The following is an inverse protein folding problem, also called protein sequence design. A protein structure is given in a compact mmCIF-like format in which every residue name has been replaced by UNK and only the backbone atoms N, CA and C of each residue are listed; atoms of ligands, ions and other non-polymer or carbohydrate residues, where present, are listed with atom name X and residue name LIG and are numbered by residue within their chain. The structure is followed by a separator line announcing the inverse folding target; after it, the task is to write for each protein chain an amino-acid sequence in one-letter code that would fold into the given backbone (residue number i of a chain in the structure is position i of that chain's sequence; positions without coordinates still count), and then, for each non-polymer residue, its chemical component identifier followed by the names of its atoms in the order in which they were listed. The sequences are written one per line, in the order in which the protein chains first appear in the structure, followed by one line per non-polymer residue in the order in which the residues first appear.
data_IF_232075176476
#
_entry.id   IF_232075176476
#
_cell.length_a   1.000
_cell.length_b   1.000
_cell.length_c   1.000
_cell.angle_alpha   90.00
_cell.angle_beta   90.00
_cell.angle_gamma   90.00
#
_symmetry.space_group_name_H-M   'P 1'
#
loop_
_entity.id
_entity.type
_entity.pdbx_description
1 polymer ?
#
# COMPACT_ATOMS: atom_id res chain seq x y z
N UNK A 1 20.21 -1.04 -20.82
CA UNK A 1 20.30 -0.06 -20.92
C UNK A 1 19.60 1.46 -19.90
N UNK A 2 18.72 1.59 -20.26
CA UNK A 2 17.32 2.77 -19.92
C UNK A 2 17.25 2.83 -18.14
N UNK A 3 17.52 1.80 -17.65
CA UNK A 3 17.63 1.59 -15.98
C UNK A 3 19.09 2.21 -15.31
N UNK A 4 20.21 2.26 -15.93
CA UNK A 4 21.23 2.74 -15.92
C UNK A 4 21.59 4.11 -15.74
N UNK A 5 20.74 5.16 -16.48
CA UNK A 5 20.64 5.83 -16.84
C UNK A 5 19.86 6.79 -16.35
N UNK A 6 19.02 5.84 -15.58
CA UNK A 6 17.97 6.82 -14.95
C UNK A 6 18.74 7.16 -13.48
N UNK A 7 19.93 6.14 -12.91
CA UNK A 7 20.79 6.16 -11.83
C UNK A 7 21.44 7.04 -11.37
N UNK A 8 22.25 7.44 -13.33
CA UNK A 8 23.51 8.52 -13.13
C UNK A 8 22.62 9.92 -12.92
N UNK A 9 21.06 10.20 -13.79
CA UNK A 9 20.76 11.57 -13.49
C UNK A 9 20.55 11.85 -11.75
N UNK A 10 20.43 10.85 -10.80
CA UNK A 10 20.20 11.26 -9.58
C UNK A 10 21.40 11.40 -8.91
N UNK A 11 22.81 11.35 -9.56
CA UNK A 11 23.61 11.07 -8.87
C UNK A 11 24.40 12.68 -9.21
N UNK A 12 24.14 13.75 -9.73
CA UNK A 12 24.54 14.80 -10.14
C UNK A 12 24.89 15.57 -8.88
N UNK A 13 25.86 16.22 -7.87
CA UNK A 13 25.67 17.21 -6.84
C UNK A 13 25.58 18.24 -7.68
N UNK A 14 24.16 18.64 -6.85
CA UNK A 14 23.93 20.27 -7.00
C UNK A 14 22.80 20.75 -6.62
N UNK A 15 22.76 21.40 -5.40
CA UNK A 15 22.09 22.11 -4.84
C UNK A 15 22.28 21.82 -3.34
N UNK A 16 23.13 23.08 -2.51
CA UNK A 16 23.03 22.70 -0.90
C UNK A 16 21.21 22.96 -0.19
N UNK A 17 21.21 21.94 0.52
CA UNK A 17 19.84 22.41 1.21
C UNK A 17 20.09 22.82 2.38
N UNK A 18 19.78 23.91 2.83
CA UNK A 18 19.56 24.33 3.92
C UNK A 18 19.27 24.40 5.35
N UNK A 19 19.78 23.39 6.06
CA UNK A 19 18.78 23.50 7.29
C UNK A 19 17.96 22.14 7.93
N UNK A 20 19.22 21.56 8.74
CA UNK A 20 18.86 20.35 9.64
C UNK A 20 18.26 19.27 9.51
N UNK A 21 19.17 18.60 8.39
CA UNK A 21 19.20 16.98 8.08
C UNK A 21 19.47 16.06 9.19
N UNK A 22 18.78 15.35 9.69
CA UNK A 22 20.15 14.43 10.58
C UNK A 22 21.01 13.62 9.15
N UNK A 23 22.45 14.03 9.53
CA UNK A 23 23.06 13.72 8.95
C UNK A 23 22.84 12.59 7.32
N UNK A 24 22.82 11.94 6.53
CA UNK A 24 22.14 10.88 6.28
C UNK A 24 23.55 9.62 6.32
N UNK A 25 22.57 9.13 7.00
CA UNK A 25 23.65 7.69 7.59
C UNK A 25 23.65 6.29 6.60
N UNK A 26 24.95 6.59 5.78
CA UNK A 26 25.06 5.91 4.63
C UNK A 26 24.72 4.44 4.92
N UNK A 27 23.41 3.88 4.69
CA UNK A 27 23.07 2.49 4.71
C UNK A 27 23.77 1.58 4.45
N UNK A 28 24.35 0.73 5.25
CA UNK A 28 25.21 -0.25 5.11
C UNK A 28 24.48 -1.98 5.04
N UNK A 29 23.70 -1.97 5.98
CA UNK A 29 23.12 -3.46 6.09
C UNK A 29 21.54 -3.45 6.45
N UNK A 30 20.98 -4.13 5.46
CA UNK A 30 19.79 -3.88 5.95
C UNK A 30 19.03 -5.41 6.46
N UNK A 31 18.07 -4.73 7.30
CA UNK A 31 17.22 -6.57 8.15
C UNK A 31 15.81 -6.52 7.03
N UNK A 32 15.58 -7.77 6.62
CA UNK A 32 14.61 -7.72 5.51
C UNK A 32 13.00 -8.51 6.29
N UNK A 33 12.44 -7.48 6.78
CA UNK A 33 11.61 -7.77 7.62
C UNK A 33 10.44 -8.72 6.80
N UNK A 34 10.96 -9.76 6.49
CA UNK A 34 9.53 -10.34 5.29
C UNK A 34 10.37 -11.84 5.51
N UNK A 35 9.51 -12.44 4.07
CA UNK A 35 9.81 -14.13 4.08
C UNK A 35 9.47 -13.94 2.89
N UNK A 36 9.99 -15.35 2.05
CA UNK A 36 9.66 -15.53 0.55
C UNK A 36 10.23 -15.14 -0.74
N UNK A 37 9.31 -14.84 -1.56
CA UNK A 37 10.05 -14.30 -2.66
C UNK A 37 10.22 -12.61 -2.90
N UNK A 38 9.57 -12.23 -1.74
CA UNK A 38 9.82 -10.69 -1.80
C UNK A 38 11.19 -10.59 -1.01
N UNK A 39 11.46 -11.48 0.16
CA UNK A 39 12.34 -11.51 0.76
C UNK A 39 13.92 -11.58 -0.13
N UNK A 40 13.81 -12.69 -1.18
CA UNK A 40 14.52 -13.08 -2.09
C UNK A 40 14.80 -12.35 -3.03
N UNK A 41 13.79 -10.99 -4.05
CA UNK A 41 13.72 -10.51 -4.60
C UNK A 41 14.80 -9.07 -3.49
N UNK A 42 14.47 -8.62 -2.31
CA UNK A 42 15.11 -7.34 -2.00
C UNK A 42 16.56 -7.43 -1.89
N UNK A 43 16.78 -8.78 -1.01
CA UNK A 43 18.28 -9.39 -1.13
C UNK A 43 19.01 -9.00 -2.21
N UNK A 44 18.07 -9.79 -3.23
CA UNK A 44 18.80 -9.33 -4.82
C UNK A 44 19.14 -8.03 -4.98
N UNK A 45 18.11 -7.24 -5.04
CA UNK A 45 18.73 -5.52 -5.30
C UNK A 45 19.39 -4.76 -4.21
N UNK A 46 19.72 -5.68 -2.88
CA UNK A 46 20.37 -4.96 -1.80
C UNK A 46 21.95 -5.32 -2.39
N UNK A 47 22.45 -6.68 -2.74
CA UNK A 47 22.96 -7.00 -3.06
C UNK A 47 23.78 -6.03 -4.70
N UNK A 48 23.15 -6.08 -5.39
CA UNK A 48 22.91 -5.18 -6.46
C UNK A 48 23.77 -3.90 -6.18
N UNK A 49 23.56 -3.21 -5.20
CA UNK A 49 24.03 -2.07 -4.43
C UNK A 49 24.75 -2.18 -3.77
N UNK A 50 25.39 -3.03 -3.30
CA UNK A 50 27.08 -3.49 -1.76
C UNK A 50 26.01 -3.48 -1.12
N UNK A 51 24.78 -3.56 -0.54
CA UNK A 51 24.08 -3.70 0.44
C UNK A 51 24.50 -5.00 1.43
N UNK A 52 24.49 -5.17 2.21
CA UNK A 52 24.92 -6.43 3.26
C UNK A 52 23.41 -6.54 4.15
N UNK A 53 22.52 -8.02 3.92
CA UNK A 53 21.16 -8.76 4.10
C UNK A 53 21.22 -9.42 5.13
N UNK A 54 20.18 -8.93 5.96
CA UNK A 54 19.98 -10.05 7.34
C UNK A 54 18.52 -10.58 6.89
N UNK A 55 18.32 -11.57 6.65
CA UNK A 55 16.83 -12.26 6.71
C UNK A 55 16.47 -12.23 8.20
N UNK A 56 15.26 -12.75 8.14
CA UNK A 56 14.35 -12.93 9.39
C UNK A 56 13.83 -14.42 8.69
N UNK A 57 13.69 -15.00 9.68
CA UNK A 57 12.80 -16.74 9.83
C UNK A 57 11.65 -16.79 10.82
N UNK A 58 10.70 -17.50 10.66
CA UNK A 58 10.34 -18.30 11.93
C UNK A 58 10.81 -19.71 11.81
N UNK A 59 10.54 -20.29 12.49
CA UNK A 59 10.98 -21.99 13.36
C UNK A 59 10.71 -22.44 11.33
N UNK A 60 9.42 -22.42 10.73
CA UNK A 60 9.16 -22.73 9.88
C UNK A 60 9.64 -22.91 9.01
N UNK A 61 10.74 -21.44 8.66
CA UNK A 61 11.03 -21.15 7.26
C UNK A 61 12.66 -21.39 7.31
N UNK A 62 13.19 -21.84 8.57
CA UNK A 62 14.56 -21.78 8.75
C UNK A 62 15.12 -22.13 7.93
N UNK A 63 14.59 -23.35 6.72
CA UNK A 63 15.20 -24.30 5.59
C UNK A 63 14.39 -23.15 4.02
N UNK A 64 14.57 -22.51 4.49
CA UNK A 64 13.44 -21.63 3.05
C UNK A 64 14.97 -20.39 1.92
N UNK A 65 14.62 -20.47 1.04
CA UNK A 65 15.54 -19.85 -0.20
C UNK A 65 16.07 -18.32 0.51
N UNK A 66 15.06 -17.97 0.93
CA UNK A 66 15.92 -16.50 1.24
C UNK A 66 16.45 -16.14 2.65
N UNK A 67 16.49 -17.15 3.24
CA UNK A 67 17.33 -17.29 4.50
C UNK A 67 19.04 -17.98 4.15
N UNK A 68 19.13 -18.47 3.22
CA UNK A 68 20.08 -19.25 2.28
C UNK A 68 21.16 -17.75 1.38
N UNK A 69 19.93 -17.15 0.81
CA UNK A 69 20.53 -16.21 0.09
C UNK A 69 20.75 -15.30 0.69
N UNK A 70 20.62 -14.63 1.94
CA UNK A 70 20.97 -13.51 2.49
C UNK A 70 22.81 -13.87 2.81
N UNK A 71 23.04 -12.35 3.67
CA UNK A 71 24.30 -12.67 4.23
C UNK A 71 24.22 -12.93 5.61
N UNK A 72 23.47 -12.78 6.28
CA UNK A 72 23.11 -13.42 7.51
C UNK A 72 21.45 -13.38 7.79
N UNK A 73 21.40 -14.11 8.97
CA UNK A 73 19.80 -14.50 9.34
C UNK A 73 19.77 -14.63 10.66
N UNK A 74 18.22 -14.54 10.89
CA UNK A 74 18.21 -14.16 12.60
C UNK A 74 16.64 -14.76 12.63
N UNK A 75 16.66 -16.13 13.74
CA UNK A 75 15.30 -16.37 14.32
C UNK A 75 14.44 -15.67 14.75
N UNK A 76 13.09 -15.31 14.31
CA UNK A 76 12.01 -14.22 14.92
C UNK A 76 11.17 -15.01 16.00
N UNK A 77 10.92 -16.30 15.75
CA UNK A 77 10.11 -17.10 16.89
C UNK A 77 9.62 -18.57 16.10
N UNK A 78 8.57 -18.90 16.71
CA UNK A 78 7.39 -19.39 16.24
C UNK A 78 7.04 -19.65 14.93
N UNK A 79 6.11 -20.95 14.35
CA UNK A 79 5.83 -20.78 12.88
C UNK A 79 4.33 -19.59 12.59
N UNK A 80 3.99 -19.75 14.05
CA UNK A 80 2.11 -19.02 14.05
C UNK A 80 3.23 -17.88 13.92
N UNK A 81 2.62 -16.87 12.57
CA UNK A 81 3.02 -15.21 12.24
C UNK A 81 2.20 -14.58 13.19
N UNK A 82 1.25 -14.17 14.22
CA UNK A 82 1.37 -13.51 15.57
C UNK A 82 2.67 -13.63 16.52
N UNK A 83 3.22 -14.42 16.42
CA UNK A 83 4.47 -14.65 17.21
C UNK A 83 5.88 -14.74 16.52
N UNK A 84 5.60 -14.52 15.81
CA UNK A 84 7.00 -13.82 14.44
C UNK A 84 6.85 -13.13 13.57
N UNK A 85 6.12 -13.18 12.29
CA UNK A 85 6.40 -11.91 11.51
C UNK A 85 5.27 -10.75 11.80
N UNK A 86 4.07 -10.83 13.26
CA UNK A 86 3.51 -9.52 12.94
C UNK A 86 3.99 -9.26 14.47
N UNK A 87 5.15 -9.47 14.99
CA UNK A 87 5.67 -9.41 16.48
C UNK A 87 6.63 -8.41 16.08
N UNK A 88 6.53 -7.06 16.06
CA UNK A 88 7.52 -6.11 15.56
C UNK A 88 8.97 -6.15 16.76
N UNK A 89 8.49 -6.41 17.55
CA UNK A 89 9.95 -6.36 18.65
C UNK A 89 10.66 -7.30 19.14
N UNK A 90 10.62 -8.64 17.50
CA UNK A 90 11.43 -9.67 17.15
C UNK A 90 12.28 -8.74 16.35
N UNK A 91 11.84 -8.58 14.97
CA UNK A 91 12.32 -7.20 14.07
C UNK A 91 13.43 -6.46 14.69
N UNK A 92 13.17 -5.65 15.74
CA UNK A 92 14.33 -4.88 16.38
C UNK A 92 15.21 -5.43 17.23
N UNK A 93 14.65 -6.44 17.75
CA UNK A 93 15.88 -7.61 18.47
C UNK A 93 16.90 -8.30 17.50
N UNK A 94 15.90 -8.81 16.56
CA UNK A 94 17.11 -9.32 15.15
C UNK A 94 17.69 -8.40 14.75
N UNK A 95 17.44 -6.56 14.41
CA UNK A 95 18.17 -5.74 14.18
C UNK A 95 19.39 -4.94 14.50
N UNK A 96 18.94 -5.36 16.16
CA UNK A 96 19.84 -4.97 17.37
C UNK A 96 21.28 -6.12 16.89
N UNK A 97 20.55 -7.40 17.42
CA UNK A 97 21.26 -8.37 17.40
C UNK A 97 22.65 -8.91 15.77
N UNK A 98 21.88 -7.98 14.53
CA UNK A 98 22.75 -8.45 13.64
C UNK A 98 23.64 -7.24 13.39
N UNK A 99 23.48 -6.25 13.86
CA UNK A 99 23.89 -4.69 13.44
C UNK A 99 23.29 -4.09 12.72
N UNK A 100 21.73 -4.13 11.90
CA UNK A 100 21.65 -3.43 10.69
C UNK A 100 21.19 -2.15 11.30
N UNK A 101 21.38 -1.71 10.82
CA UNK A 101 21.03 0.24 10.47
C UNK A 101 19.81 0.53 9.51
N UNK A 102 19.60 -0.75 8.73
CA UNK A 102 17.88 -0.41 8.39
C UNK A 102 17.05 -1.55 8.30
N UNK A 103 15.63 -0.97 7.94
CA UNK A 103 15.10 -2.29 8.27
C UNK A 103 14.10 -1.66 6.71
N UNK A 104 13.63 -3.08 6.13
CA UNK A 104 12.95 -3.02 4.59
C UNK A 104 11.59 -3.88 5.21
N UNK A 105 10.26 -3.43 5.14
CA UNK A 105 9.45 -4.08 5.49
C UNK A 105 8.73 -5.23 4.39
N UNK A 106 9.30 -4.91 3.08
CA UNK A 106 8.63 -5.32 2.07
C UNK A 106 7.36 -5.35 1.51
N UNK A 107 5.94 -6.00 1.39
CA UNK A 107 4.60 -5.77 1.94
C UNK A 107 4.14 -6.47 2.51
N UNK A 108 2.46 -6.75 2.72
CA UNK A 108 2.25 -7.50 4.28
C UNK A 108 2.90 -7.30 5.07
N UNK A 109 2.17 -8.08 5.84
CA UNK A 109 2.82 -8.09 7.33
C UNK A 109 2.54 -6.67 8.45
N UNK A 110 3.86 -6.55 8.82
CA UNK A 110 4.24 -5.21 9.21
C UNK A 110 4.22 -4.08 8.37
N UNK A 111 3.95 -4.44 7.10
CA UNK A 111 4.78 -3.33 5.81
C UNK A 111 3.71 -1.90 6.33
N UNK A 112 2.73 -2.11 6.20
CA UNK A 112 0.94 -1.23 6.56
C UNK A 112 0.97 -1.11 7.86
N UNK A 113 1.75 -1.14 8.81
CA UNK A 113 2.18 -0.82 9.97
C UNK A 113 2.31 0.47 10.49
N UNK A 114 1.76 1.61 11.23
CA UNK A 114 2.55 3.10 10.73
C UNK A 114 3.37 2.84 12.39
N UNK A 115 2.16 2.05 13.24
CA UNK A 115 3.12 2.02 14.78
C UNK A 115 4.78 1.04 14.49
N UNK A 116 5.04 0.29 13.93
CA UNK A 116 6.39 -0.78 13.83
C UNK A 116 7.03 0.37 12.72
N UNK A 117 6.81 1.38 11.99
CA UNK A 117 7.70 2.46 11.29
C UNK A 117 8.06 3.23 12.15
N UNK A 118 7.07 3.82 13.03
CA UNK A 118 7.57 4.58 14.45
C UNK A 118 8.44 3.97 14.94
N UNK A 119 8.38 2.58 15.68
CA UNK A 119 9.15 2.38 16.56
C UNK A 119 10.45 1.48 15.64
N UNK A 120 10.69 1.53 14.24
CA UNK A 120 11.61 1.33 13.71
C UNK A 120 12.81 2.26 13.86
N UNK A 121 12.40 3.78 13.84
CA UNK A 121 12.65 4.96 13.63
C UNK A 121 13.12 5.33 14.66
N UNK A 122 12.66 5.21 16.00
CA UNK A 122 12.83 5.49 17.67
C UNK A 122 13.84 4.63 17.80
N UNK A 123 14.02 3.41 16.83
CA UNK A 123 15.19 2.39 17.55
C UNK A 123 16.25 3.16 16.95
N UNK A 124 16.85 4.01 16.00
CA UNK A 124 17.65 4.41 14.96
C UNK A 124 18.23 4.28 13.97
N UNK A 125 17.29 3.08 13.79
CA UNK A 125 17.23 2.86 12.32
C UNK A 125 16.26 3.02 11.23
N UNK A 126 17.03 3.08 10.03
CA UNK A 126 16.31 3.83 8.55
C UNK A 126 15.30 2.83 8.01
N UNK A 127 14.27 3.07 8.48
CA UNK A 127 13.12 3.13 7.74
C UNK A 127 12.99 3.03 6.55
N UNK A 128 12.78 1.77 5.57
CA UNK A 128 12.86 1.55 4.03
C UNK A 128 11.18 1.26 3.52
N UNK A 129 10.62 2.36 3.62
CA UNK A 129 9.14 2.76 3.32
C UNK A 129 8.55 4.15 3.63
N UNK A 130 7.21 4.41 3.14
CA UNK A 130 6.86 5.10 3.54
C UNK A 130 6.57 5.85 4.77
N UNK A 131 6.39 7.57 5.02
CA UNK A 131 6.69 7.86 6.73
C UNK A 131 5.46 7.15 7.33
N UNK A 132 5.75 7.13 8.37
CA UNK A 132 4.44 6.71 9.34
C UNK A 132 2.91 7.14 9.14
N UNK A 133 3.38 8.31 8.84
CA UNK A 133 1.60 9.20 8.66
C UNK A 133 1.21 9.01 7.50
N UNK A 134 2.20 8.56 6.28
CA UNK A 134 1.37 8.20 5.12
C UNK A 134 0.56 6.73 5.27
N UNK A 135 1.00 6.27 5.78
CA UNK A 135 0.51 4.50 5.99
C UNK A 135 -0.49 4.83 6.84
N UNK A 136 -0.96 5.97 8.21
CA UNK A 136 -1.88 5.77 8.46
C UNK A 136 -2.95 6.28 7.98
N UNK A 137 -2.47 7.65 7.18
CA UNK A 137 -3.69 8.09 6.01
C UNK A 137 -4.21 7.34 4.57
N UNK A 138 -3.27 6.14 4.11
CA UNK A 138 -3.43 5.66 3.35
C UNK A 138 -4.40 3.97 3.75
N UNK A 139 -4.00 3.82 5.07
CA UNK A 139 -4.71 2.79 5.43
C UNK A 139 -5.97 3.23 6.14
N UNK A 140 -6.59 4.15 5.72
CA UNK A 140 -7.76 4.53 6.59
C UNK A 140 -8.26 4.43 4.74
N UNK A 141 -9.03 3.74 4.71
CA UNK A 141 -9.98 4.65 2.88
C UNK A 141 -10.87 5.71 2.94
N UNK A 142 -11.37 5.81 4.26
CA UNK A 142 -12.25 7.42 4.50
C UNK A 142 -11.33 8.34 4.06
N UNK A 143 -10.26 8.25 4.85
CA UNK A 143 -9.23 9.75 4.86
C UNK A 143 -8.26 9.38 3.65
N UNK A 144 -8.22 8.25 2.95
CA UNK A 144 -7.62 8.46 1.62
C UNK A 144 -8.16 8.83 0.57
N UNK A 145 -9.45 8.62 0.46
CA UNK A 145 -10.78 9.52 -0.34
C UNK A 145 -10.89 10.78 -0.06
N UNK A 146 -10.70 11.40 1.31
CA UNK A 146 -11.10 12.81 1.62
C UNK A 146 -9.39 13.61 1.23
N UNK A 147 -8.23 13.13 1.30
CA UNK A 147 -6.92 13.24 0.38
C UNK A 147 -7.04 13.21 -1.59
N UNK A 148 -7.49 12.37 -1.53
CA UNK A 148 -7.53 12.53 -3.05
C UNK A 148 -8.64 13.52 -3.67
N UNK A 149 -10.05 13.62 -2.89
CA UNK A 149 -10.83 15.02 -3.45
C UNK A 149 -10.12 15.68 -3.13
N UNK A 150 -9.26 16.60 -2.37
CA UNK A 150 -8.76 17.74 -1.19
C UNK A 150 -7.81 17.44 -2.61
N UNK A 151 -6.75 16.58 -3.63
CA UNK A 151 -6.32 17.03 -4.51
C UNK A 151 -6.47 16.83 -5.84
N UNK A 152 -8.00 17.35 -6.05
CA UNK A 152 -8.91 16.82 -7.39
C UNK A 152 -8.53 15.68 -7.93
N UNK A 153 -8.33 14.45 -7.01
CA UNK A 153 -8.02 12.76 -7.94
C UNK A 153 -10.19 12.49 -8.11
N UNK A 154 -10.28 11.93 -9.03
CA UNK A 154 -11.50 11.90 -9.24
C UNK A 154 -11.89 10.27 -8.48
N UNK A 155 -12.60 10.43 -8.01
CA UNK A 155 -13.06 9.18 -6.77
C UNK A 155 -14.55 9.07 -7.12
N UNK A 156 -14.64 7.31 -6.75
CA UNK A 156 -16.14 7.02 -6.93
C UNK A 156 -17.31 7.81 -5.98
N UNK A 157 -18.23 7.86 -6.05
CA UNK A 157 -19.38 8.56 -5.51
C UNK A 157 -19.38 7.58 -4.13
N UNK A 158 -19.30 8.11 -3.00
CA UNK A 158 -19.63 6.95 -1.84
C UNK A 158 -20.60 7.94 -0.53
N UNK A 159 -20.49 7.20 0.55
CA UNK A 159 -21.17 7.74 1.59
C UNK A 159 -20.18 7.92 2.43
N UNK A 160 -20.83 8.45 3.89
CA UNK A 160 -20.12 8.47 4.98
C UNK A 160 -20.58 7.16 5.60
N UNK A 161 -19.97 6.44 6.54
CA UNK A 161 -19.37 5.32 7.32
C UNK A 161 -20.98 5.42 8.17
N UNK A 162 -21.69 4.24 8.29
CA UNK A 162 -22.84 3.99 8.97
C UNK A 162 -22.17 2.88 10.45
N UNK A 163 -22.50 3.22 11.26
CA UNK A 163 -22.26 2.06 12.83
C UNK A 163 -23.04 1.21 12.87
N UNK A 164 -22.97 0.06 13.49
CA UNK A 164 -24.43 -1.40 14.08
C UNK A 164 -25.45 -0.16 13.86
N UNK A 165 -26.61 -0.23 13.54
CA UNK A 165 -27.81 0.53 14.47
C UNK A 165 -28.24 1.98 13.77
N UNK A 166 -27.03 2.58 12.89
CA UNK A 166 -26.79 3.75 12.30
C UNK A 166 -27.77 3.45 11.07
N UNK A 167 -29.09 4.27 10.77
CA UNK A 167 -29.90 3.52 9.46
C UNK A 167 -30.31 5.23 8.93
N UNK A 168 -29.95 6.43 9.77
CA UNK A 168 -29.82 7.51 9.79
C UNK A 168 -29.15 8.34 8.36
N UNK A 169 -30.41 8.79 7.52
CA UNK A 169 -29.95 9.31 5.74
C UNK A 169 -29.10 8.26 5.13
N UNK A 170 -29.47 6.78 5.42
CA UNK A 170 -29.13 5.60 4.46
C UNK A 170 -29.57 5.56 3.34
N UNK A 171 -31.02 6.13 3.19
CA UNK A 171 -31.81 6.52 1.97
C UNK A 171 -31.11 7.58 0.88
N UNK A 172 -31.15 8.48 1.62
CA UNK A 172 -30.31 9.52 0.88
C UNK A 172 -28.92 9.82 0.34
N UNK A 173 -28.11 8.58 1.25
CA UNK A 173 -27.00 8.51 0.90
C UNK A 173 -26.79 7.55 0.02
N UNK A 174 -27.38 6.50 -0.06
CA UNK A 174 -27.95 5.67 -1.40
C UNK A 174 -28.65 6.27 -2.49
N UNK A 175 -29.12 7.15 -2.11
CA UNK A 175 -29.39 7.67 -3.82
C UNK A 175 -28.32 8.73 -4.68
N UNK A 176 -27.74 9.56 -3.60
CA UNK A 176 -26.53 10.40 -4.14
C UNK A 176 -25.63 9.30 -4.50
N UNK A 177 -25.09 8.32 -4.07
CA UNK A 177 -23.92 7.38 -4.57
C UNK A 177 -24.87 6.74 -5.81
N UNK A 178 -26.31 6.48 -5.93
CA UNK A 178 -27.07 6.22 -6.87
C UNK A 178 -26.62 4.41 -6.88
N UNK A 179 -27.55 3.54 -7.62
CA UNK A 179 -27.75 2.44 -7.90
C UNK A 179 -27.49 1.72 -9.52
N UNK A 180 -26.73 0.60 -9.17
CA UNK A 180 -25.92 -0.49 -8.61
C UNK A 180 -25.01 0.11 -7.58
N UNK A 181 -25.25 0.25 -6.41
CA UNK A 181 -24.40 0.10 -5.40
C UNK A 181 -23.62 -1.09 -4.61
N UNK A 182 -22.13 -0.42 -3.97
CA UNK A 182 -21.56 -1.90 -3.10
C UNK A 182 -21.37 -1.21 -1.99
N UNK A 183 -22.29 -2.20 -0.78
CA UNK A 183 -22.02 -1.88 0.61
C UNK A 183 -20.88 -2.88 0.87
N UNK A 184 -19.95 -1.62 1.67
CA UNK A 184 -18.44 -2.12 2.30
C UNK A 184 -17.93 -2.25 3.68
N UNK A 185 -17.38 -3.16 4.08
CA UNK A 185 -17.30 -3.25 5.52
C UNK A 185 -16.18 -1.92 5.45
N UNK A 186 -16.20 -1.20 6.45
CA UNK A 186 -14.79 -0.23 6.48
C UNK A 186 -13.25 -0.97 7.00
N UNK A 187 -13.63 -2.13 7.63
CA UNK A 187 -12.41 -3.04 8.18
C UNK A 187 -11.77 -3.66 7.50
N UNK A 188 -12.57 -3.78 5.92
CA UNK A 188 -12.44 -5.31 4.97
C UNK A 188 -11.17 -5.02 4.13
N UNK A 189 -10.43 -5.85 4.15
CA UNK A 189 -9.07 -6.16 3.54
C UNK A 189 -9.30 -7.34 2.63
N UNK A 190 -9.99 -7.54 1.31
CA UNK A 190 -10.22 -8.39 0.40
C UNK A 190 -11.17 -9.38 -0.43
N UNK A 191 -12.41 -8.03 0.22
CA UNK A 191 -13.62 -8.11 -0.48
C UNK A 191 -14.54 -9.25 0.11
N UNK A 192 -14.35 -9.68 1.25
CA UNK A 192 -15.10 -10.36 1.99
C UNK A 192 -16.38 -9.82 2.83
N UNK A 193 -16.26 -8.66 3.08
CA UNK A 193 -17.61 -7.92 3.68
C UNK A 193 -18.13 -6.46 2.27
N UNK A 194 -17.95 -7.08 1.08
CA UNK A 194 -18.56 -6.74 0.07
C UNK A 194 -19.84 -7.17 -0.58
N UNK A 195 -20.85 -6.49 -0.59
CA UNK A 195 -21.85 -6.68 -1.35
C UNK A 195 -22.92 -5.77 -2.18
N UNK A 196 -23.17 -6.39 -3.19
CA UNK A 196 -24.12 -5.28 -4.13
C UNK A 196 -25.15 -5.43 -4.12
N UNK A 197 -25.90 -4.21 -4.12
CA UNK A 197 -27.38 -3.92 -4.35
C UNK A 197 -27.81 -3.24 -5.27
N UNK A 198 -29.01 -3.90 -6.04
CA UNK A 198 -29.28 -3.11 -7.46
C UNK A 198 -30.44 -2.12 -7.10
N UNK A 199 -31.46 -2.56 -6.19
CA UNK A 199 -32.35 -1.98 -5.82
C UNK A 199 -32.51 -1.26 -4.31
N UNK A 200 -33.56 -0.02 -4.67
CA UNK A 200 -33.39 0.54 -3.11
C UNK A 200 -34.33 -0.20 -1.74
N UNK A 201 -35.14 -1.41 -2.10
CA UNK A 201 -35.75 -2.21 -1.57
C UNK A 201 -34.90 -3.22 -0.46
N UNK A 202 -33.72 -3.51 -1.63
CA UNK A 202 -32.58 -4.59 -0.82
C UNK A 202 -31.51 -4.06 -0.10
N UNK A 203 -31.70 -2.67 -0.07
CA UNK A 203 -30.56 -1.54 0.75
C UNK A 203 -30.13 -1.84 2.41
N UNK A 204 -31.80 -1.91 3.39
CA UNK A 204 -31.74 -2.26 4.70
C UNK A 204 -31.23 -3.47 5.01
N UNK A 205 -31.80 -4.64 4.41
CA UNK A 205 -31.36 -5.64 4.54
C UNK A 205 -29.94 -6.19 4.36
N UNK A 206 -29.23 -5.56 2.91
CA UNK A 206 -27.98 -5.84 2.87
C UNK A 206 -26.95 -5.49 3.68
N UNK A 207 -27.50 -3.53 3.97
CA UNK A 207 -26.59 -3.34 5.05
C UNK A 207 -26.04 -3.78 6.46
N UNK A 208 -27.47 -4.59 6.53
CA UNK A 208 -27.89 -5.55 8.13
C UNK A 208 -26.75 -6.64 7.84
N UNK A 209 -26.77 -7.14 6.43
CA UNK A 209 -26.34 -8.36 6.82
C UNK A 209 -25.02 -8.11 6.52
N UNK A 210 -24.21 -7.18 5.78
CA UNK A 210 -22.87 -6.95 6.05
C UNK A 210 -22.27 -6.50 7.25
N UNK A 211 -22.59 -5.68 7.73
CA UNK A 211 -22.54 -5.33 9.28
C UNK A 211 -22.29 -6.20 10.17
N UNK A 212 -23.38 -7.27 9.85
CA UNK A 212 -23.37 -8.50 11.02
C UNK A 212 -22.09 -9.64 10.66
N UNK A 213 -21.95 -9.22 9.29
CA UNK A 213 -20.24 -10.20 8.92
C UNK A 213 -19.35 -9.66 9.24
N UNK A 214 -19.25 -8.28 8.98
CA UNK A 214 -18.05 -7.46 9.15
C UNK A 214 -17.51 -7.78 10.60
N UNK A 215 -18.67 -7.43 11.89
CA UNK A 215 -18.60 -7.32 13.14
C UNK A 215 -18.34 -8.62 13.27
N UNK A 216 -18.51 -10.13 12.92
CA UNK A 216 -18.18 -11.15 13.25
C UNK A 216 -16.66 -11.46 12.74
N UNK A 217 -16.52 -11.10 11.55
CA UNK A 217 -15.16 -11.26 10.88
C UNK A 217 -14.38 -10.12 11.33
N UNK A 218 -14.20 -9.04 12.09
CA UNK A 218 -12.99 -8.06 12.01
C UNK A 218 -13.23 -7.24 13.14
N UNK A 219 -14.43 -7.39 14.07
CA UNK A 219 -14.67 -6.82 15.07
C UNK A 219 -15.15 -5.42 15.14
N UNK A 220 -15.54 -5.15 13.73
CA UNK A 220 -16.15 -3.60 13.60
C UNK A 220 -17.43 -4.14 12.40
N UNK A 221 -18.35 -3.83 12.77
CA UNK A 221 -19.65 -3.23 11.85
C UNK A 221 -19.73 -2.51 10.99
N UNK A 222 -18.92 -1.49 11.39
CA UNK A 222 -18.97 -0.37 10.32
C UNK A 222 -19.05 -0.55 8.71
N UNK A 223 -20.16 -0.09 8.38
CA UNK A 223 -20.42 0.04 6.81
C UNK A 223 -20.65 1.27 5.50
N UNK A 224 -20.11 1.51 4.89
CA UNK A 224 -20.51 2.32 3.50
C UNK A 224 -20.68 2.26 2.42
N UNK A 225 -21.07 3.31 1.59
CA UNK A 225 -21.64 2.78 0.23
C UNK A 225 -20.61 3.18 -0.94
N UNK A 226 -20.75 2.89 -1.81
CA UNK A 226 -19.97 2.85 -2.87
C UNK A 226 -20.50 2.71 -4.30
N UNK A 227 -20.46 3.56 -5.64
CA UNK A 227 -20.91 3.33 -6.61
C UNK A 227 -20.26 2.45 -7.24
N UNK A 228 -21.16 0.96 -7.57
CA UNK A 228 -20.64 -0.43 -8.43
C UNK A 228 -20.58 0.06 -9.72
N UNK A 229 -19.50 0.30 -10.73
CA UNK A 229 -18.86 0.63 -11.84
C UNK A 229 -19.15 -1.48 -12.52
N UNK A 230 -20.13 -1.69 -13.25
CA UNK A 230 -20.30 -2.87 -13.61
C UNK A 230 -19.72 -3.38 -14.78
N UNK A 231 -18.75 -2.38 -15.65
CA UNK A 231 -18.02 -2.92 -16.45
C UNK A 231 -17.17 -1.45 -16.38
N UNK A 232 -15.59 -2.37 -15.36
CA UNK A 232 -14.83 -1.62 -14.97
C UNK A 232 -13.75 -2.40 -15.38
N UNK A 233 -12.34 -1.90 -15.79
CA UNK A 233 -10.69 -1.66 -16.24
C UNK A 233 -10.08 -1.50 -14.80
N UNK A 234 -9.27 -2.52 -14.13
CA UNK A 234 -8.44 -2.16 -12.52
C UNK A 234 -6.96 -1.75 -13.64
N UNK A 235 -6.96 -0.32 -13.35
CA UNK A 235 -5.77 0.13 -13.74
C UNK A 235 -4.88 0.37 -12.57
N UNK A 236 -3.84 0.96 -12.37
CA UNK A 236 -3.00 1.31 -10.77
C UNK A 236 -1.92 2.29 -11.59
N UNK A 237 -1.38 3.17 -11.27
CA UNK A 237 -0.09 3.63 -11.15
C UNK A 237 0.88 3.36 -9.78
N UNK A 238 2.57 2.97 -10.23
CA UNK A 238 3.11 3.25 -9.14
C UNK A 238 3.91 4.32 -9.15
N UNK A 239 3.84 5.35 -7.67
CA UNK A 239 4.27 6.62 -7.89
C UNK A 239 5.28 5.89 -6.54
N UNK A 240 6.37 7.46 -6.65
CA UNK A 240 7.65 7.37 -5.76
C UNK A 240 7.40 8.71 -5.34
N UNK A 241 6.92 8.78 -3.93
CA UNK A 241 7.72 10.31 -3.93
C UNK A 241 9.08 10.18 -3.13
N UNK A 242 9.48 12.02 -2.87
CA UNK A 242 10.71 11.96 -2.89
C UNK A 242 10.79 13.03 -0.90
N UNK A 243 9.57 12.74 -1.13
CA UNK A 243 9.32 13.90 0.64
C UNK A 243 9.41 15.30 0.52
N UNK A 244 9.98 15.73 -0.22
CA UNK A 244 9.26 16.96 -0.94
C UNK A 244 8.58 17.89 -1.69
N UNK A 245 7.25 17.28 -1.88
CA UNK A 245 6.09 17.11 -3.42
C UNK A 245 6.39 16.86 -4.80
N UNK A 246 7.86 16.58 -4.56
CA UNK A 246 8.39 16.01 -5.93
C UNK A 246 7.98 14.36 -5.95
N UNK A 247 7.46 13.63 -6.94
CA UNK A 247 6.92 12.24 -7.31
C UNK A 247 7.16 12.04 -8.46
N UNK A 248 7.65 10.90 -8.40
CA UNK A 248 7.58 9.75 -10.19
C UNK A 248 6.62 8.88 -9.73
N UNK A 249 6.45 8.41 -11.37
CA UNK A 249 5.90 7.35 -11.43
C UNK A 249 6.42 6.09 -12.69
N UNK A 250 5.86 5.25 -12.18
CA UNK A 250 6.45 4.11 -13.10
C UNK A 250 5.39 3.55 -14.07
N UNK A 251 5.24 4.42 -14.31
CA UNK A 251 3.93 3.86 -15.32
C UNK A 251 2.56 3.55 -14.83
N UNK A 252 1.58 3.06 -15.33
CA UNK A 252 0.75 2.54 -15.09
C UNK A 252 0.70 0.78 -15.35
N UNK A 253 0.03 -0.15 -14.71
CA UNK A 253 -0.49 -1.28 -14.71
C UNK A 253 -1.70 -2.16 -14.55
N UNK A 254 -2.61 -3.02 -15.91
CA UNK A 254 -3.32 -3.29 -15.84
C UNK A 254 -3.72 -4.39 -15.19
N UNK A 255 -4.42 -4.60 -14.10
CA UNK A 255 -4.83 -5.56 -13.43
C UNK A 255 -6.43 -6.12 -13.41
N UNK A 256 -6.90 -5.90 -14.35
CA UNK A 256 -8.36 -6.39 -14.36
C UNK A 256 -8.52 -8.02 -14.59
N UNK A 257 -7.28 -8.54 -14.89
CA UNK A 257 -7.34 -10.32 -14.94
C UNK A 257 -7.43 -10.79 -13.79
N UNK A 258 -8.74 -10.96 -12.75
CA UNK A 258 -8.96 -11.03 -11.27
C UNK A 258 -9.36 -12.52 -11.07
N UNK A 259 -9.52 -13.06 -10.13
CA UNK A 259 -10.08 -13.93 -9.59
C UNK A 259 -10.50 -13.70 -8.15
N UNK A 260 -11.71 -14.02 -7.57
CA UNK A 260 -12.03 -13.31 -6.76
C UNK A 260 -11.23 -11.98 -5.82
N UNK A 261 -11.26 -11.10 -6.34
CA UNK A 261 -10.59 -9.55 -6.05
C UNK A 261 -8.69 -10.05 -6.46
N UNK A 262 -8.57 -10.96 -6.42
CA UNK A 262 -7.14 -11.04 -6.28
C UNK A 262 -6.94 -10.94 -8.00
N UNK A 263 -5.74 -10.14 -8.28
CA UNK A 263 -4.82 -10.02 -9.36
C UNK A 263 -4.12 -11.44 -9.45
N UNK A 264 -4.18 -11.87 -10.66
CA UNK A 264 -3.54 -12.45 -11.23
C UNK A 264 -2.96 -12.44 -12.17
N UNK A 265 -3.40 -11.64 -13.54
CA UNK A 265 -2.42 -10.79 -14.49
C UNK A 265 -2.18 -9.43 -14.09
N UNK A 266 -0.85 -9.30 -14.51
CA UNK A 266 -0.77 -7.77 -14.39
C UNK A 266 0.23 -7.39 -15.56
N UNK A 267 -0.52 -6.40 -16.59
CA UNK A 267 0.50 -6.03 -17.81
C UNK A 267 1.00 -4.36 -17.57
N UNK A 268 1.88 -3.97 -18.15
CA UNK A 268 2.58 -3.31 -17.95
C UNK A 268 2.60 -2.34 -19.72
N UNK A 269 2.47 -1.79 -19.20
CA UNK A 269 2.21 -0.43 -20.70
C UNK A 269 1.57 -1.76 -21.76
N UNK A 270 0.40 -1.75 -21.78
CA UNK A 270 -0.84 -1.78 -22.75
C UNK A 270 -1.31 -0.44 -23.97
N UNK A 271 -0.70 -0.96 -25.51
CA UNK A 271 -1.41 -0.05 -26.34
C UNK A 271 -2.25 0.83 -26.52
N UNK A 272 -3.25 0.53 -26.02
CA UNK A 272 -5.13 0.67 -25.77
C UNK A 272 -4.58 1.90 -24.69
N UNK A 273 -4.04 1.98 -23.99
CA UNK A 273 -3.99 3.40 -23.06
C UNK A 273 -2.81 4.59 -23.71
N UNK A 274 -2.53 4.21 -24.75
CA UNK A 274 -2.00 5.03 -25.86
C UNK A 274 -3.17 6.45 -25.80
N UNK A 275 -3.24 7.63 -25.44
CA UNK A 275 -4.25 8.75 -25.92
C UNK A 275 -4.14 8.51 -27.41
N UNK A 276 -5.27 8.93 -28.07
CA UNK A 276 -5.12 8.44 -29.22
C UNK A 276 -5.45 10.37 -29.94
N UNK A 277 -4.74 11.54 -29.06
CA UNK A 277 -4.33 12.45 -29.00
C UNK A 277 -2.90 12.73 -29.18
N UNK A 278 -1.94 11.96 -29.10
CA UNK A 278 -0.47 12.18 -28.66
C UNK A 278 0.01 12.97 -27.82
N UNK A 279 -0.43 13.16 -27.31
CA UNK A 279 -0.36 13.71 -25.88
C UNK A 279 -0.40 12.63 -24.35
N UNK A 280 1.06 12.93 -23.87
CA UNK A 280 0.96 11.91 -22.80
C UNK A 280 -0.13 12.68 -21.53
N UNK A 281 -0.51 11.44 -21.09
CA UNK A 281 -1.65 11.50 -19.67
C UNK A 281 -1.65 13.00 -19.35
N UNK A 282 -1.94 13.80 -19.36
CA UNK A 282 -1.67 14.72 -18.30
C UNK A 282 -2.19 14.19 -17.57
N UNK A 283 -0.54 14.02 -16.44
CA UNK A 283 -0.52 14.31 -15.07
C UNK A 283 -1.09 15.45 -14.83
N UNK A 284 -1.93 15.53 -14.22
CA UNK A 284 -2.18 16.91 -13.40
C UNK A 284 -1.33 16.75 -12.36
N UNK A 285 -0.54 17.84 -12.26
CA UNK A 285 0.67 18.10 -11.29
C UNK A 285 -0.85 17.93 -9.81
N UNK A 286 0.03 16.28 -9.55
CA UNK A 286 -1.02 16.26 -8.32
C UNK A 286 -0.54 16.98 -7.29
N UNK A 287 -0.88 18.43 -7.08
CA UNK A 287 -1.08 18.69 -5.97
C UNK A 287 -1.47 18.53 -4.69
N UNK A 288 -0.51 17.83 -3.94
CA UNK A 288 -0.60 17.11 -2.49
C UNK A 288 -0.41 18.63 -1.78
N UNK A 289 -1.74 19.42 -1.54
CA UNK A 289 -1.85 20.65 -0.79
C UNK A 289 -1.96 19.81 0.73
N UNK A 290 -1.26 19.01 1.51
CA UNK A 290 -1.19 18.81 2.59
C UNK A 290 0.01 18.00 3.62
N UNK A 291 1.27 18.92 4.31
CA UNK A 291 2.16 18.41 4.84
C UNK A 291 2.83 17.18 4.99
N UNK A 292 1.75 16.13 4.15
CA UNK A 292 2.54 14.65 4.18
C UNK A 292 3.37 14.10 3.04
N UNK A 293 4.83 14.57 3.00
CA UNK A 293 5.26 13.89 1.75
C UNK A 293 5.52 12.57 2.44
N UNK A 294 4.86 12.24 0.99
CA UNK A 294 5.46 10.55 0.68
C UNK A 294 6.71 10.72 0.15
N UNK A 295 7.45 9.95 1.68
CA UNK A 295 8.61 9.37 0.78
C UNK A 295 8.39 7.46 1.02
N UNK A 296 8.31 7.33 -0.55
CA UNK A 296 8.05 6.20 -1.35
C UNK A 296 8.84 5.15 -1.24
N UNK A 297 8.74 4.25 -0.73
CA UNK A 297 9.61 2.91 -0.66
C UNK A 297 9.66 2.50 -2.14
N UNK A 298 10.84 1.85 -2.59
CA UNK A 298 10.63 1.32 -4.18
C UNK A 298 10.17 0.43 -3.80
N UNK A 299 8.39 -0.01 -3.76
CA UNK A 299 8.03 -1.00 -4.22
C UNK A 299 7.97 -1.84 -5.15
N UNK A 300 8.29 -3.25 -5.03
CA UNK A 300 8.23 -4.17 -5.93
C UNK A 300 6.88 -4.53 -5.47
N UNK A 301 5.48 -4.84 -6.49
CA UNK A 301 4.76 -5.31 -6.25
C UNK A 301 4.02 -6.23 -4.88
N UNK A 302 3.10 -4.82 -4.21
CA UNK A 302 2.41 -5.34 -3.65
C UNK A 302 1.02 -4.63 -3.47
N UNK A 303 0.04 -5.03 -2.92
CA UNK A 303 -1.68 -4.76 -3.28
C UNK A 303 -2.05 -3.84 -2.08
N UNK A 304 -1.04 -3.43 -1.69
CA UNK A 304 -1.29 -2.64 -0.54
C UNK A 304 -1.01 -1.01 -0.48
N UNK A 305 -0.40 -0.43 -1.11
CA UNK A 305 -0.26 1.26 -1.51
C UNK A 305 -1.58 1.76 -1.79
N UNK A 306 -1.90 2.86 -1.42
CA UNK A 306 -3.40 3.53 -2.12
C UNK A 306 -2.79 3.65 -3.52
N UNK A 307 -2.87 2.76 -4.77
CA UNK A 307 -2.90 3.32 -5.72
C UNK A 307 -4.52 4.08 -5.99
N UNK A 308 -4.21 5.32 -6.58
CA UNK A 308 -4.99 6.20 -6.84
C UNK A 308 -5.94 5.05 -7.88
N UNK A 309 -6.90 4.76 -7.33
CA UNK A 309 -7.52 3.55 -8.65
C UNK A 309 -8.73 4.78 -8.79
N UNK A 310 -8.59 4.63 -10.53
CA UNK A 310 -8.96 4.89 -11.49
C UNK A 310 -10.03 4.28 -12.03
N UNK A 311 -11.25 4.23 -11.76
CA UNK A 311 -12.19 3.21 -12.10
C UNK A 311 -12.52 3.69 -13.46
N UNK A 312 -11.73 3.45 -14.67
CA UNK A 312 -12.29 4.24 -16.05
C UNK A 312 -13.42 3.18 -16.53
N UNK A 313 -14.62 3.95 -16.40
CA UNK A 313 -15.83 2.97 -17.34
C UNK A 313 -15.10 3.59 -18.78
N UNK A 314 -15.54 2.39 -19.70
CA UNK A 314 -15.21 2.65 -20.96
C UNK A 314 -16.81 2.98 -21.85
N UNK A 315 -17.57 3.58 -22.30
CA UNK A 315 -18.22 3.84 -22.81
C UNK A 315 -17.70 3.41 -24.51
#
# INVERSE_FOLDING_TARGET
MAARNLLRDLSSPGREADGNDAAGQLVKKVLIANRGEIACRIIHSCRTLGLKTVAVYSDADATSLHVSHADEAQAIGPAPAKQSYLAGDNFLAAAKASGADAVHPGYGFLAENADFAKAVARAGLTWIGPAPESIDDMGDKQRARLLADAADVPILPGSARFAIGDSANLDEAARKVGFPLLVKAAADGGGIGMRRVDTPQDLAKTVQATQSLADKSFGDGTVYLERLVAKARHVEFQVFGFGDRRAVHAYERECSVQRRFQKIVEERRRPEFRPKCGRPWPMRRCRWSGGSAIAASARSNSSSMPTARRTISSR
#
